data_IF_489181754005
#
_entry.id   IF_489181754005
#
_cell.length_a   1.000
_cell.length_b   1.000
_cell.length_c   1.000
_cell.angle_alpha   90.00
_cell.angle_beta   90.00
_cell.angle_gamma   90.00
#
_symmetry.space_group_name_H-M   'P 1'
#
loop_
_entity.id
_entity.type
_entity.pdbx_description
1 polymer ?
#
# COMPACT_ATOMS: atom_id res chain seq x y z
N UNK A 1 -1.53 -16.44 -0.17
CA UNK A 1 -1.14 -15.82 -1.13
C UNK A 1 -1.37 -16.26 -2.49
N UNK A 2 -1.98 -17.51 -2.76
CA UNK A 2 -2.34 -17.65 -4.31
C UNK A 2 -2.58 -16.66 -5.23
N UNK A 3 -3.67 -15.72 -4.34
CA UNK A 3 -4.13 -14.53 -5.31
C UNK A 3 -2.95 -13.70 -6.14
N UNK A 4 -2.20 -13.35 -5.52
CA UNK A 4 -0.97 -12.65 -5.55
C UNK A 4 -0.21 -13.51 -6.93
N UNK A 5 -0.45 -14.88 -6.69
CA UNK A 5 0.43 -15.73 -7.72
C UNK A 5 -0.37 -15.81 -8.91
N UNK A 6 -1.47 -15.79 -8.72
CA UNK A 6 -2.52 -15.89 -10.05
C UNK A 6 -2.22 -14.72 -10.75
N UNK A 7 -2.43 -13.57 -10.22
CA UNK A 7 -2.10 -11.92 -10.60
C UNK A 7 -0.80 -12.34 -11.60
N UNK A 8 0.36 -12.45 -11.49
CA UNK A 8 1.42 -12.76 -12.19
C UNK A 8 1.23 -13.69 -13.26
N UNK A 9 0.87 -14.80 -12.88
CA UNK A 9 -0.07 -15.73 -14.14
C UNK A 9 -0.63 -15.08 -15.27
N UNK A 10 -1.71 -15.06 -14.37
CA UNK A 10 -2.61 -13.92 -15.78
C UNK A 10 -1.95 -12.84 -16.27
N UNK A 11 -1.41 -11.88 -15.62
CA UNK A 11 -0.07 -10.87 -16.55
C UNK A 11 1.00 -11.19 -17.61
N UNK A 12 1.42 -12.61 -17.38
CA UNK A 12 2.33 -13.38 -18.55
C UNK A 12 1.50 -14.56 -19.41
N UNK A 13 0.42 -15.16 -19.11
CA UNK A 13 -0.55 -15.48 -19.89
C UNK A 13 -1.49 -14.43 -20.85
N UNK A 14 -2.01 -13.51 -20.46
CA UNK A 14 -3.06 -12.42 -20.89
C UNK A 14 -2.22 -11.38 -21.49
N UNK A 15 -1.26 -10.80 -20.74
CA UNK A 15 -0.89 -9.40 -21.13
C UNK A 15 -0.74 -9.06 -22.59
N UNK A 16 -0.91 -7.75 -22.40
CA UNK A 16 -0.58 -7.16 -23.88
C UNK A 16 0.55 -6.42 -23.89
N UNK A 17 2.07 -6.79 -24.66
CA UNK A 17 3.00 -5.59 -24.64
C UNK A 17 2.68 -4.37 -24.96
N UNK A 18 3.60 -3.34 -23.67
CA UNK A 18 3.27 -1.70 -24.15
C UNK A 18 4.85 -1.41 -23.69
N UNK A 19 4.56 -0.15 -24.46
CA UNK A 19 5.92 1.18 -23.87
C UNK A 19 5.17 1.45 -22.86
N UNK A 20 6.28 2.01 -22.46
CA UNK A 20 5.93 2.80 -20.81
C UNK A 20 6.98 4.47 -20.73
N UNK A 21 7.16 4.81 -19.70
CA UNK A 21 7.59 6.36 -19.48
C UNK A 21 9.12 6.09 -19.53
N UNK A 22 9.36 5.07 -18.82
CA UNK A 22 10.82 4.41 -18.65
C UNK A 22 11.69 4.01 -19.18
N UNK A 23 10.50 3.21 -20.98
CA UNK A 23 11.38 3.05 -21.99
C UNK A 23 11.42 1.22 -21.47
N UNK A 24 11.55 1.31 -20.51
CA UNK A 24 11.55 -0.75 -20.49
C UNK A 24 10.41 -1.74 -21.26
N UNK A 25 9.43 -1.36 -21.21
CA UNK A 25 8.40 -1.72 -21.70
C UNK A 25 7.48 -2.98 -20.59
N UNK A 26 6.14 -2.83 -21.03
CA UNK A 26 5.23 -4.29 -19.84
C UNK A 26 4.74 -4.91 -20.67
N UNK A 27 4.28 -5.85 -19.98
CA UNK A 27 2.92 -6.48 -20.20
C UNK A 27 2.09 -5.91 -19.10
N UNK A 28 1.19 -5.77 -19.81
CA UNK A 28 -0.39 -5.17 -18.98
C UNK A 28 -1.35 -5.95 -19.49
N UNK A 29 -2.58 -5.90 -18.37
CA UNK A 29 -3.46 -6.13 -18.01
C UNK A 29 -4.71 -4.90 -17.73
N UNK A 30 -6.09 -4.76 -18.03
CA UNK A 30 -6.67 -3.47 -17.67
C UNK A 30 -7.62 -4.06 -16.64
N UNK A 31 -7.72 -3.32 -15.49
CA UNK A 31 -8.38 -4.26 -14.16
C UNK A 31 -8.07 -5.64 -14.16
N UNK A 32 -7.74 -6.07 -12.10
CA UNK A 32 -8.13 -7.11 -11.44
C UNK A 32 -8.20 -6.42 -10.33
N UNK A 33 -8.76 -7.70 -9.43
CA UNK A 33 -9.29 -7.36 -8.10
C UNK A 33 -8.42 -8.73 -7.39
N UNK A 34 -8.04 -8.48 -6.21
CA UNK A 34 -7.55 -9.79 -5.25
C UNK A 34 -8.31 -9.39 -3.86
N UNK A 35 -8.55 -10.10 -3.18
CA UNK A 35 -8.93 -10.48 -1.75
C UNK A 35 -8.53 -11.15 -0.53
N UNK A 36 -8.05 -10.71 0.59
CA UNK A 36 -7.42 -11.11 1.10
C UNK A 36 -7.68 -11.07 3.07
N UNK A 37 -8.55 -12.03 3.51
CA UNK A 37 -9.27 -12.24 4.17
C UNK A 37 -8.12 -12.42 6.12
N UNK A 38 -8.30 -10.64 6.77
CA UNK A 38 -6.97 -10.81 7.62
C UNK A 38 -7.27 -12.06 9.01
N UNK A 39 -7.94 -12.51 8.60
CA UNK A 39 -8.30 -13.74 9.50
C UNK A 39 -7.22 -14.60 9.54
N UNK A 40 -7.10 -14.76 8.05
CA UNK A 40 -5.93 -16.46 7.67
C UNK A 40 -4.92 -15.61 7.79
N UNK A 41 -4.47 -14.44 8.11
CA UNK A 41 -3.32 -14.16 8.60
C UNK A 41 -2.65 -12.54 7.77
N UNK A 42 -1.26 -12.58 8.18
CA UNK A 42 -0.97 -11.01 7.51
C UNK A 42 -0.65 -11.31 6.13
N UNK A 43 -0.95 -10.53 5.27
CA UNK A 43 -1.04 -10.85 3.90
C UNK A 43 0.79 -10.14 3.09
N UNK A 44 1.65 -10.57 4.22
CA UNK A 44 3.27 -10.65 3.28
C UNK A 44 3.74 -11.29 3.04
N UNK A 45 4.03 -11.56 1.48
CA UNK A 45 4.16 -12.64 0.53
C UNK A 45 5.80 -13.43 1.39
N UNK A 46 5.09 -14.77 0.92
CA UNK A 46 6.10 -15.99 1.36
C UNK A 46 6.92 -16.36 0.68
N UNK A 47 6.46 -16.63 -1.03
CA UNK A 47 7.29 -16.49 -2.09
C UNK A 47 8.43 -15.56 -2.38
N UNK A 48 8.64 -14.73 -1.93
CA UNK A 48 10.06 -14.17 -1.73
C UNK A 48 9.54 -13.11 -0.82
N UNK A 49 11.16 -13.11 0.42
CA UNK A 49 11.38 -12.23 1.46
C UNK A 49 10.57 -10.78 0.73
N UNK A 50 10.39 -9.87 1.69
CA UNK A 50 10.13 -8.24 1.55
C UNK A 50 10.61 -8.12 2.78
N UNK A 51 11.09 -6.77 2.68
CA UNK A 51 11.71 -5.35 3.53
C UNK A 51 10.98 -4.33 4.16
N UNK A 52 10.38 -5.17 5.48
CA UNK A 52 8.67 -4.94 6.40
C UNK A 52 8.99 -3.48 6.92
N UNK A 53 10.06 -3.38 7.43
CA UNK A 53 10.75 -1.73 8.31
C UNK A 53 10.38 -1.37 6.82
N UNK A 54 10.72 -1.61 5.36
CA UNK A 54 10.44 -0.02 4.35
C UNK A 54 9.03 0.00 4.93
N UNK A 55 8.02 -1.22 4.29
CA UNK A 55 6.53 -1.17 4.59
C UNK A 55 6.32 -0.49 5.60
N UNK A 56 6.46 -0.23 7.03
CA UNK A 56 6.00 0.12 8.34
C UNK A 56 6.52 1.71 8.01
N UNK A 57 7.41 2.03 8.32
CA UNK A 57 7.98 3.39 8.28
C UNK A 57 7.71 4.26 7.08
N UNK A 58 7.52 3.72 5.62
CA UNK A 58 6.66 4.41 4.83
C UNK A 58 5.17 4.29 5.06
N UNK A 59 4.46 3.38 5.89
CA UNK A 59 3.20 4.17 6.60
C UNK A 59 2.82 4.90 7.31
N UNK A 60 4.03 4.97 8.38
CA UNK A 60 3.63 5.82 9.45
C UNK A 60 3.97 7.15 9.11
N UNK A 61 5.40 7.19 7.90
CA UNK A 61 5.27 8.60 6.82
C UNK A 61 3.88 9.08 6.18
N UNK A 62 3.14 8.39 6.05
CA UNK A 62 2.27 8.94 5.19
C UNK A 62 1.28 9.48 6.37
N UNK A 63 1.37 8.89 6.94
CA UNK A 63 0.32 8.94 8.29
C UNK A 63 0.82 10.20 9.19
N UNK A 64 2.24 10.65 8.86
CA UNK A 64 2.38 12.01 10.35
C UNK A 64 2.28 13.17 8.66
N UNK A 65 2.16 12.73 7.23
CA UNK A 65 1.37 13.72 6.65
C UNK A 65 2.92 14.49 6.02
N UNK A 66 3.84 13.71 6.65
CA UNK A 66 4.99 14.51 6.33
C UNK A 66 5.61 14.08 4.39
N UNK A 67 6.08 15.21 3.68
CA UNK A 67 6.56 14.96 1.95
C UNK A 67 7.62 14.53 2.05
N UNK A 68 8.61 15.08 2.79
CA UNK A 68 10.21 15.01 3.47
C UNK A 68 10.87 13.45 3.12
N UNK A 69 11.80 12.69 2.46
CA UNK A 69 12.50 11.87 2.56
C UNK A 69 13.23 11.87 3.74
N UNK A 70 13.52 12.92 4.49
CA UNK A 70 14.52 12.91 5.50
C UNK A 70 13.79 11.80 6.84
N UNK A 71 12.74 11.52 7.03
CA UNK A 71 12.59 10.78 8.10
C UNK A 71 12.25 9.36 7.43
N UNK A 72 11.95 9.12 6.59
CA UNK A 72 12.60 7.39 5.84
C UNK A 72 14.19 7.43 5.76
N UNK A 73 15.28 8.39 5.29
CA UNK A 73 16.28 7.95 5.29
C UNK A 73 17.04 8.07 6.75
N UNK A 74 16.95 8.83 8.11
CA UNK A 74 17.41 8.72 9.30
C UNK A 74 17.07 7.41 9.88
N UNK A 75 15.85 6.50 9.58
CA UNK A 75 15.46 5.10 9.59
C UNK A 75 16.20 4.10 8.39
N UNK A 76 16.62 4.34 7.69
CA UNK A 76 17.60 3.61 6.73
C UNK A 76 16.73 3.00 5.37
N UNK A 77 15.86 3.44 5.29
CA UNK A 77 14.86 3.21 4.34
C UNK A 77 14.91 4.66 3.29
N UNK A 78 15.19 4.00 1.65
CA UNK A 78 15.65 4.45 0.78
C UNK A 78 14.32 4.18 -0.15
N UNK A 79 13.53 4.42 -0.35
CA UNK A 79 12.29 3.68 -1.20
C UNK A 79 11.83 4.61 -2.41
N UNK A 80 12.41 5.89 -1.64
CA UNK A 80 11.88 7.12 -2.42
C UNK A 80 12.98 8.27 -2.50
N UNK A 81 14.53 7.66 -2.22
CA UNK A 81 14.96 8.85 -3.00
C UNK A 81 15.41 9.22 -4.15
N UNK A 82 15.24 8.38 -5.02
CA UNK A 82 15.12 8.38 -6.55
C UNK A 82 14.84 9.57 -7.09
N UNK A 83 13.03 9.79 -6.38
CA UNK A 83 12.22 10.86 -7.14
C UNK A 83 12.67 12.77 -6.05
N UNK A 84 13.36 12.33 -4.91
CA UNK A 84 13.48 13.32 -4.42
C UNK A 84 13.77 14.27 -4.60
N UNK A 85 14.16 15.68 -4.51
CA UNK A 85 14.66 16.79 -5.14
C UNK A 85 16.15 16.76 -4.16
N UNK A 86 16.81 17.69 -4.19
CA UNK A 86 18.04 18.23 -3.34
C UNK A 86 17.98 18.55 -1.95
N UNK A 87 17.19 18.98 -1.94
CA UNK A 87 16.43 19.15 -0.44
C UNK A 87 15.72 17.73 0.51
N UNK A 88 15.44 16.81 -0.32
CA UNK A 88 14.62 15.94 0.29
C UNK A 88 13.59 15.62 -0.14
N UNK A 89 12.73 16.64 -0.73
CA UNK A 89 11.16 17.01 -0.75
C UNK A 89 10.71 16.28 -1.90
N UNK A 90 9.25 16.09 -2.19
CA UNK A 90 8.17 15.09 -3.41
C UNK A 90 7.49 15.57 -3.60
N UNK A 91 6.85 17.12 -3.25
CA UNK A 91 5.84 17.79 -3.04
C UNK A 91 4.67 17.28 -2.23
N UNK A 92 3.60 17.57 -2.73
CA UNK A 92 2.28 17.26 -1.89
C UNK A 92 1.92 16.00 -2.67
N UNK A 93 3.11 15.24 -2.00
CA UNK A 93 2.39 13.75 -2.33
C UNK A 93 1.78 13.01 -1.14
N UNK A 94 1.65 11.87 -1.03
CA UNK A 94 0.50 10.82 -0.15
C UNK A 94 0.37 11.21 1.30
N UNK A 95 1.05 11.52 1.88
CA UNK A 95 0.71 12.27 3.72
C UNK A 95 0.21 13.76 3.50
N UNK A 96 0.42 14.40 2.82
CA UNK A 96 -0.01 15.55 2.52
C UNK A 96 -1.14 15.17 1.61
N UNK A 97 -1.73 14.98 0.97
CA UNK A 97 -3.08 14.55 0.20
C UNK A 97 -4.02 14.12 1.75
N UNK A 98 -3.20 13.00 2.06
CA UNK A 98 -4.32 12.51 3.39
C UNK A 98 -4.44 13.53 4.85
N UNK A 99 -3.59 14.49 5.07
CA UNK A 99 -3.21 14.85 5.85
C UNK A 99 -3.70 16.47 6.22
N UNK A 100 -3.91 16.80 4.58
CA UNK A 100 -3.62 18.11 4.69
C UNK A 100 -3.90 18.52 3.44
N UNK A 101 -5.31 17.79 2.91
CA UNK A 101 -5.65 18.04 1.51
C UNK A 101 -6.30 19.70 1.93
N UNK A 102 -6.17 20.55 0.43
CA UNK A 102 -6.64 21.76 0.23
C UNK A 102 -8.27 21.95 0.46
N UNK A 103 -8.57 22.56 1.35
CA UNK A 103 -9.95 23.29 1.33
C UNK A 103 -10.09 24.57 0.46
N UNK A 104 -11.00 24.44 -0.36
CA UNK A 104 -11.52 25.97 -1.12
C UNK A 104 -11.49 27.21 -0.06
N UNK A 105 -11.88 26.93 0.85
CA UNK A 105 -11.64 28.05 2.30
C UNK A 105 -10.34 28.44 2.70
N UNK A 106 -9.35 28.17 2.20
CA UNK A 106 -8.11 28.36 2.59
C UNK A 106 -7.83 27.62 3.80
N UNK A 107 -8.49 26.41 4.15
CA UNK A 107 -7.82 25.57 5.14
C UNK A 107 -7.20 24.74 4.43
N UNK A 108 -7.05 23.44 5.50
CA UNK A 108 -6.97 21.91 4.98
C UNK A 108 -7.73 20.92 5.98
N UNK A 109 -7.94 19.69 4.81
CA UNK A 109 -8.93 18.90 5.40
C UNK A 109 -7.78 17.39 5.64
N UNK A 110 -7.89 16.98 6.67
CA UNK A 110 -7.57 15.83 7.44
C UNK A 110 -8.41 14.68 7.46
N UNK A 111 -7.95 13.98 6.27
CA UNK A 111 -9.23 12.97 5.66
C UNK A 111 -8.87 12.01 6.59
N UNK A 112 -7.54 11.13 7.14
CA UNK A 112 -7.54 10.06 7.67
C UNK A 112 -8.21 10.34 8.87
N UNK A 113 -8.16 11.72 9.96
CA UNK A 113 -8.82 11.83 11.12
C UNK A 113 -10.30 12.12 10.97
N UNK A 114 -11.02 12.35 9.72
CA UNK A 114 -12.00 12.72 9.27
C UNK A 114 -12.71 10.98 9.26
N UNK A 115 -12.38 10.24 8.65
CA UNK A 115 -12.43 8.30 8.59
C UNK A 115 -12.58 7.58 9.52
N UNK A 116 -11.52 8.10 10.22
CA UNK A 116 -11.49 7.35 11.48
C UNK A 116 -12.42 7.95 12.51
N UNK A 117 -13.15 8.99 12.65
CA UNK A 117 -14.48 9.13 13.49
C UNK A 117 -15.44 8.83 13.17
N UNK A 118 -15.64 8.82 11.52
CA UNK A 118 -16.79 8.39 10.79
C UNK A 118 -16.73 7.06 11.04
N UNK A 119 -15.82 6.03 11.60
CA UNK A 119 -15.75 4.79 11.66
C UNK A 119 -16.36 4.52 12.81
N UNK A 120 -16.38 5.65 13.45
CA UNK A 120 -16.66 4.88 15.45
C UNK A 120 -17.96 5.73 15.38
N UNK A 121 -18.55 6.99 14.63
CA UNK A 121 -19.84 7.52 15.12
C UNK A 121 -20.86 7.33 13.88
N UNK A 122 -20.74 6.73 12.72
CA UNK A 122 -21.35 6.85 11.94
C UNK A 122 -20.76 5.31 10.67
N UNK A 123 -20.82 4.15 11.46
CA UNK A 123 -20.39 2.94 10.61
C UNK A 123 -20.64 2.74 9.24
N UNK A 124 -22.26 2.78 9.06
CA UNK A 124 -22.97 2.78 8.25
C UNK A 124 -23.17 3.59 6.90
N UNK A 125 -22.09 4.81 7.04
CA UNK A 125 -21.89 5.99 6.32
C UNK A 125 -20.69 5.06 4.81
N UNK A 126 -21.26 5.65 3.53
CA UNK A 126 -20.85 5.16 2.82
C UNK A 126 -19.75 5.97 2.01
N UNK A 127 -19.77 7.24 2.75
CA UNK A 127 -18.52 8.29 2.77
C UNK A 127 -17.19 7.97 3.42
N UNK A 128 -16.92 6.96 3.78
CA UNK A 128 -15.83 6.38 4.37
C UNK A 128 -14.51 6.33 3.66
N UNK A 129 -14.07 7.21 3.26
CA UNK A 129 -13.41 7.20 1.88
C UNK A 129 -11.75 8.40 2.09
N UNK A 130 -10.57 7.32 1.71
CA UNK A 130 -9.53 8.81 1.70
C UNK A 130 -8.89 8.57 0.02
N UNK A 131 -8.48 9.88 -0.47
CA UNK A 131 -8.32 10.37 -1.55
C UNK A 131 -6.58 10.66 -1.95
N UNK A 132 -6.00 10.58 -2.65
CA UNK A 132 -4.15 11.14 -2.86
C UNK A 132 -4.44 11.40 -4.17
N UNK A 133 -5.41 11.39 -5.28
CA UNK A 133 -5.44 12.02 -6.31
C UNK A 133 -5.93 13.05 -6.55
N UNK A 134 -5.22 14.29 -6.52
CA UNK A 134 -5.65 15.56 -6.96
C UNK A 134 -5.41 16.23 -7.79
N UNK A 135 -6.66 16.22 -9.03
CA UNK A 135 -5.85 17.30 -9.78
C UNK A 135 -5.74 18.48 -10.19
N UNK A 136 -5.81 18.94 -8.89
CA UNK A 136 -5.05 20.22 -9.03
C UNK A 136 -3.42 20.45 -8.60
N UNK A 137 -3.04 19.29 -8.18
CA UNK A 137 -1.89 19.52 -7.50
C UNK A 137 -0.92 18.34 -8.01
N UNK A 138 -1.58 17.33 -8.96
CA UNK A 138 -0.76 16.02 -9.31
C UNK A 138 0.40 16.84 -9.99
N UNK A 139 0.69 17.86 -10.89
CA UNK A 139 1.52 17.50 -11.41
C UNK A 139 2.36 18.36 -10.74
N UNK A 140 2.31 18.79 -9.26
CA UNK A 140 3.47 19.35 -8.66
C UNK A 140 4.04 18.62 -7.68
N UNK A 141 3.39 17.35 -7.74
CA UNK A 141 4.28 16.00 -7.23
C UNK A 141 5.44 15.34 -7.80
N UNK A 142 6.11 14.81 -7.50
CA UNK A 142 7.50 14.26 -7.86
C UNK A 142 7.23 12.67 -8.85
N UNK A 143 6.51 11.55 -8.07
CA UNK A 143 5.57 11.01 -8.16
C UNK A 143 3.50 10.79 -8.15
N UNK A 144 3.55 11.09 -9.51
CA UNK A 144 2.14 10.98 -8.85
C UNK A 144 1.65 9.79 -8.69
N UNK A 145 0.16 9.67 -7.18
CA UNK A 145 -0.09 8.61 -6.66
C UNK A 145 -0.96 7.52 -7.67
N UNK A 146 0.46 6.11 -7.46
CA UNK A 146 -0.09 4.90 -8.05
C UNK A 146 -1.23 4.43 -7.37
N UNK A 147 -1.39 4.48 -5.96
CA UNK A 147 -2.87 4.10 -5.20
C UNK A 147 -3.63 5.54 -4.73
N UNK A 148 -4.62 5.28 -5.69
CA UNK A 148 -5.16 6.57 -5.76
C UNK A 148 -6.54 7.13 -4.54
N UNK A 149 -7.10 6.21 -4.48
CA UNK A 149 -7.93 5.96 -2.91
C UNK A 149 -8.47 5.07 -2.36
N UNK A 150 -9.09 4.75 -1.19
CA UNK A 150 -9.51 3.88 -0.50
C UNK A 150 -10.55 4.03 0.16
N UNK A 151 -11.21 2.67 -0.02
CA UNK A 151 -12.74 3.18 1.42
C UNK A 151 -12.85 2.60 2.07
N UNK A 152 -13.66 2.17 3.21
CA UNK A 152 -13.81 1.30 4.17
C UNK A 152 -15.23 0.99 4.42
N UNK A 153 -15.98 -0.42 4.96
CA UNK A 153 -16.67 -0.90 5.14
C UNK A 153 -16.53 -1.56 6.09
N UNK A 154 -18.15 -1.55 7.10
CA UNK A 154 -17.82 -1.94 8.58
C UNK A 154 -19.36 -2.88 8.29
N UNK A 155 -19.29 -3.89 8.76
CA UNK A 155 -20.11 -5.19 8.83
C UNK A 155 -19.58 -6.11 9.72
N UNK A 156 -20.79 -6.56 11.01
CA UNK A 156 -20.87 -7.54 11.63
C UNK A 156 -19.44 -7.51 12.63
N UNK A 157 -19.03 -6.43 13.21
CA UNK A 157 -18.34 -6.15 14.13
C UNK A 157 -16.61 -6.05 13.33
N UNK A 158 -16.71 -5.62 12.09
CA UNK A 158 -15.58 -6.12 11.48
C UNK A 158 -15.38 -4.43 10.27
N UNK A 159 -13.58 -4.02 10.12
CA UNK A 159 -13.85 -3.13 9.50
C UNK A 159 -12.84 -3.60 7.72
N UNK A 160 -13.17 -3.49 6.95
CA UNK A 160 -12.80 -4.09 6.00
C UNK A 160 -12.39 -2.72 5.25
N UNK A 161 -11.61 -2.55 3.87
CA UNK A 161 -10.81 -1.45 3.54
C UNK A 161 -10.51 -2.51 1.84
N UNK A 162 -11.20 -1.36 0.86
CA UNK A 162 -10.87 -1.35 -0.82
C UNK A 162 -10.17 -0.22 -1.28
N UNK A 163 -8.98 -1.11 -1.86
CA UNK A 163 -8.33 0.21 -2.35
C UNK A 163 -8.10 0.38 -3.99
N UNK A 164 -8.22 1.37 -4.67
CA UNK A 164 -7.89 1.53 -5.80
C UNK A 164 -6.72 2.21 -6.47
N UNK A 165 -5.85 1.43 -6.94
CA UNK A 165 -4.62 1.90 -7.03
C UNK A 165 -4.66 1.58 -9.50
N UNK A 166 -4.37 2.67 -9.68
CA UNK A 166 -4.21 2.86 -11.18
C UNK A 166 -3.16 2.54 -11.93
N UNK A 167 -1.96 2.25 -11.48
CA UNK A 167 -0.86 2.05 -11.75
C UNK A 167 0.05 0.96 -10.89
N UNK A 168 0.42 0.01 -11.65
CA UNK A 168 0.08 -1.43 -10.13
C UNK A 168 1.49 -2.33 -10.85
N UNK A 169 2.73 -2.17 -10.66
CA UNK A 169 3.69 -2.41 -11.09
C UNK A 169 3.48 -3.99 -10.06
N UNK A 170 3.29 -5.42 -10.38
CA UNK A 170 3.15 -6.42 -9.74
C UNK A 170 4.25 -6.93 -9.19
N UNK A 171 5.36 -6.83 -9.52
CA UNK A 171 6.62 -7.11 -9.09
C UNK A 171 7.56 -6.64 -8.03
N UNK A 172 7.48 -5.47 -7.86
CA UNK A 172 8.04 -4.50 -6.89
C UNK A 172 7.08 -4.04 -6.21
N UNK A 173 6.58 -3.15 -6.95
CA UNK A 173 5.39 -2.34 -5.99
C UNK A 173 3.82 -3.38 -5.46
N UNK A 174 3.03 -3.79 -6.00
CA UNK A 174 2.17 -4.77 -5.21
C UNK A 174 2.07 -5.51 -4.19
N UNK A 175 3.55 -6.06 -4.28
CA UNK A 175 3.31 -6.61 -2.43
C UNK A 175 3.61 -5.99 -1.53
N UNK A 176 4.39 -4.56 -1.49
CA UNK A 176 4.43 -3.90 -0.86
C UNK A 176 3.05 -3.38 -0.17
N UNK A 177 2.61 -2.74 -1.48
CA UNK A 177 1.44 -2.04 -1.22
C UNK A 177 0.07 -2.97 -0.83
N UNK A 178 0.14 -4.42 -0.70
CA UNK A 178 -0.59 -5.11 -0.07
C UNK A 178 -0.62 -5.28 1.34
N UNK A 179 0.81 -5.16 1.79
CA UNK A 179 1.17 -5.45 2.82
C UNK A 179 1.15 -4.23 3.99
N UNK A 180 1.17 -2.76 3.12
CA UNK A 180 1.19 -1.50 3.60
C UNK A 180 -0.68 -1.25 4.05
N UNK A 181 -1.75 -1.50 3.09
CA UNK A 181 -3.04 -1.26 3.12
C UNK A 181 -3.57 -2.45 4.00
N UNK A 182 -2.88 -3.37 4.36
CA UNK A 182 -3.21 -4.60 5.33
C UNK A 182 -2.69 -4.47 6.53
N UNK A 183 -1.99 -3.58 6.59
CA UNK A 183 -1.39 -2.98 7.94
C UNK A 183 -2.09 -1.78 8.30
N UNK A 184 -2.21 -0.74 7.64
CA UNK A 184 -3.16 0.32 7.99
C UNK A 184 -5.08 -0.13 8.23
N UNK A 185 -5.33 -1.07 7.48
CA UNK A 185 -6.23 -1.83 7.94
C UNK A 185 -6.54 -2.19 9.50
N UNK A 186 -5.76 -2.85 9.61
CA UNK A 186 -5.78 -3.60 11.18
C UNK A 186 -4.98 -2.41 12.10
N UNK A 187 -4.42 -1.60 12.04
CA UNK A 187 -4.38 -0.42 12.70
C UNK A 187 -5.62 0.51 13.03
N UNK A 188 -6.20 0.73 11.98
CA UNK A 188 -7.81 1.92 12.05
C UNK A 188 -8.63 0.81 12.71
N UNK A 189 -8.90 -0.52 12.62
CA UNK A 189 -9.91 -1.94 12.88
C UNK A 189 -9.94 -1.30 14.41
N UNK A 190 -7.78 -1.66 15.24
CA UNK A 190 -8.07 -1.36 16.40
C UNK A 190 -8.35 -0.23 17.21
N UNK A 191 -7.81 1.57 16.59
CA UNK A 191 -8.60 2.24 17.32
C UNK A 191 -9.45 2.49 17.17
N UNK A 192 -10.62 2.12 16.34
CA UNK A 192 -12.32 2.03 15.88
C UNK A 192 -12.71 0.74 16.77
N UNK A 193 -12.03 -0.01 17.52
CA UNK A 193 -12.52 -1.13 18.20
C UNK A 193 -13.41 -2.26 17.45
N UNK A 194 -13.03 -1.97 16.21
CA UNK A 194 -13.58 -3.16 15.23
C UNK A 194 -12.41 -4.64 15.27
N UNK A 195 -13.08 -5.68 14.53
CA UNK A 195 -12.35 -6.64 14.14
C UNK A 195 -11.46 -6.14 12.65
N UNK A 196 -10.18 -6.59 12.21
CA UNK A 196 -10.07 -6.88 10.88
C UNK A 196 -10.49 -7.71 10.04
N UNK A 197 -11.12 -7.21 9.16
CA UNK A 197 -11.64 -7.98 7.87
C UNK A 197 -10.82 -8.49 6.71
N UNK A 198 -11.72 -7.88 5.92
CA UNK A 198 -10.71 -8.04 4.18
C UNK A 198 -10.01 -6.81 3.85
N UNK A 199 -9.11 -6.86 3.31
CA UNK A 199 -8.51 -6.10 2.18
C UNK A 199 -8.62 -6.47 0.74
N UNK A 200 -8.90 -5.58 0.08
CA UNK A 200 -9.61 -5.62 -1.02
C UNK A 200 -8.69 -4.81 -1.94
N UNK A 201 -8.01 -5.55 -2.73
CA UNK A 201 -7.04 -4.61 -4.01
C UNK A 201 -7.59 -4.68 -5.42
N UNK A 202 -7.81 -3.79 -5.69
CA UNK A 202 -8.98 -3.52 -7.00
C UNK A 202 -7.61 -2.70 -7.97
N UNK A 203 -6.85 -2.94 -8.74
CA UNK A 203 -5.82 -2.23 -9.90
C UNK A 203 -6.54 -2.08 -10.89
N UNK A 204 -5.58 -0.73 -11.58
CA UNK A 204 -6.06 -0.21 -12.84
C UNK A 204 -5.68 -0.84 -14.00
N UNK A 205 -3.94 -0.26 -14.65
CA UNK A 205 -3.25 -0.87 -15.42
C UNK A 205 -2.31 -1.36 -14.45
N UNK A 206 -2.19 -3.05 -14.57
CA UNK A 206 -1.87 -3.72 -13.71
C UNK A 206 -0.80 -4.42 -14.71
N UNK A 207 0.73 -4.52 -14.43
CA UNK A 207 2.02 -4.63 -15.15
C UNK A 207 2.94 -5.20 -14.79
N UNK A 208 3.63 -5.90 -15.70
CA UNK A 208 4.90 -6.39 -15.21
C UNK A 208 5.71 -6.15 -16.49
N UNK A 209 6.74 -4.96 -15.78
CA UNK A 209 8.15 -4.81 -16.27
C UNK A 209 8.95 -5.90 -17.37
N UNK A 210 9.39 -5.31 -18.53
CA UNK A 210 9.92 -6.81 -19.24
C UNK A 210 11.06 -7.39 -18.84
N UNK A 211 11.53 -6.60 -17.53
CA UNK A 211 13.23 -6.98 -16.92
C UNK A 211 12.86 -7.32 -16.07
N UNK A 212 11.29 -7.49 -15.57
CA UNK A 212 11.17 -8.76 -14.15
C UNK A 212 10.32 -9.74 -14.92
N UNK A 213 10.19 -10.33 -16.08
CA UNK A 213 9.45 -11.60 -16.93
C UNK A 213 10.15 -12.88 -15.67
N UNK A 214 11.60 -13.22 -16.24
CA UNK A 214 12.60 -14.23 -15.15
C UNK A 214 12.06 -14.38 -13.95
N UNK A 215 12.10 -13.22 -12.93
CA UNK A 215 11.95 -13.25 -11.90
C UNK A 215 10.59 -13.65 -11.60
N UNK A 216 9.17 -13.04 -12.02
CA UNK A 216 7.80 -13.73 -12.10
C UNK A 216 8.00 -14.67 -12.29
N UNK A 217 8.38 -15.82 -13.35
CA UNK A 217 8.16 -17.13 -13.82
C UNK A 217 9.22 -17.59 -12.58
N UNK A 218 10.54 -17.20 -12.03
CA UNK A 218 10.71 -18.20 -10.54
C UNK A 218 10.25 -18.32 -9.29
N UNK A 219 9.14 -16.75 -9.50
CA UNK A 219 8.43 -16.55 -8.19
C UNK A 219 6.82 -17.68 -8.39
N UNK A 220 6.39 -18.01 -9.70
CA UNK A 220 5.71 -18.96 -9.89
C UNK A 220 6.11 -20.01 -9.63
N UNK A 221 7.30 -20.52 -9.38
CA UNK A 221 7.79 -21.72 -9.09
C UNK A 221 7.83 -22.43 -7.69
N UNK A 222 7.33 -21.57 -6.70
CA UNK A 222 7.42 -21.17 -5.10
C UNK A 222 5.99 -21.46 -5.07
N UNK A 223 6.20 -22.80 -3.75
CA UNK A 223 5.07 -22.75 -2.77
C UNK A 223 4.82 -21.56 -2.10
N UNK A 224 3.73 -20.79 -1.63
CA UNK A 224 3.03 -20.33 -0.62
C UNK A 224 3.56 -20.95 0.41
N UNK A 225 4.35 -20.34 1.38
CA UNK A 225 4.59 -20.80 3.30
C UNK A 225 2.95 -20.35 4.04
N UNK A 226 2.55 -20.60 5.26
CA UNK A 226 2.09 -20.14 5.67
C UNK A 226 1.86 -18.75 5.77
N UNK A 227 1.04 -17.98 6.31
CA UNK A 227 0.84 -16.63 6.54
C UNK A 227 1.28 -16.01 7.36
N UNK A 228 2.09 -14.91 8.37
CA UNK A 228 2.72 -14.65 9.34
C UNK A 228 1.44 -13.98 10.54
N UNK A 229 1.91 -13.58 11.10
CA UNK A 229 0.94 -12.54 12.06
C UNK A 229 0.97 -11.27 11.97
N UNK A 230 0.23 -10.61 12.14
CA UNK A 230 1.35 -9.19 12.73
C UNK A 230 0.46 -8.83 14.03
N UNK A 231 0.98 -8.55 15.14
CA UNK A 231 0.49 -8.59 16.60
C UNK A 231 1.20 -6.83 16.49
N UNK A 232 0.35 -5.83 17.00
CA UNK A 232 -0.10 -4.46 16.89
C UNK A 232 0.01 -4.36 18.72
N UNK A 233 0.82 -3.31 19.10
CA UNK A 233 0.70 -2.66 20.60
C UNK A 233 -0.81 -2.53 20.76
N UNK A 234 -1.50 -3.06 21.85
CA UNK A 234 -2.74 -2.58 22.13
C UNK A 234 -3.08 -1.61 22.94
N UNK A 235 -2.02 -1.36 23.37
CA UNK A 235 -2.55 0.26 24.00
C UNK A 235 -2.41 1.45 23.10
N UNK A 236 -1.77 1.22 22.11
CA UNK A 236 -1.86 2.11 21.46
C UNK A 236 -3.42 2.32 20.60
N UNK A 237 -4.28 3.42 21.19
CA UNK A 237 -5.35 4.54 20.86
C UNK A 237 -5.91 5.17 20.00
N UNK A 238 -4.98 5.95 19.15
CA UNK A 238 -4.80 6.66 18.19
C UNK A 238 -4.31 6.28 17.41
N UNK A 239 -4.36 6.21 15.76
CA UNK A 239 -3.92 6.26 14.74
C UNK A 239 -2.51 6.74 14.28
N UNK A 240 -2.25 8.01 15.04
CA UNK A 240 -1.31 8.85 15.10
C UNK A 240 -0.34 8.42 15.95
N UNK A 241 -0.01 7.71 17.17
CA UNK A 241 0.53 7.52 17.72
C UNK A 241 1.53 6.08 17.91
N UNK A 242 1.04 5.73 16.31
CA UNK A 242 1.68 4.52 16.16
C UNK A 242 3.44 4.63 16.14
N UNK A 243 4.42 3.73 16.61
CA UNK A 243 5.85 4.08 16.26
C UNK A 243 6.02 2.43 15.57
N UNK A 244 7.10 2.80 15.25
CA UNK A 244 7.40 1.09 14.53
C UNK A 244 7.67 0.07 15.40
N UNK A 245 8.32 0.55 16.93
CA UNK A 245 8.10 -0.70 17.87
C UNK A 245 6.94 -0.90 18.37
N UNK A 246 5.83 -0.59 17.81
CA UNK A 246 4.19 -1.23 18.03
C UNK A 246 3.53 -2.43 17.19
N UNK A 247 4.72 -2.48 16.20
CA UNK A 247 4.37 -3.89 15.39
C UNK A 247 5.13 -4.90 15.27
N UNK A 248 4.88 -6.13 15.80
CA UNK A 248 5.76 -7.43 15.78
C UNK A 248 4.80 -8.75 14.72
N UNK A 249 6.01 -9.00 13.96
CA UNK A 249 5.89 -9.93 12.64
C UNK A 249 6.31 -11.41 13.61
N UNK A 250 5.35 -12.12 13.61
CA UNK A 250 4.98 -13.61 13.77
C UNK A 250 5.22 -14.34 13.21
N UNK A 251 5.99 -15.50 13.11
CA UNK A 251 6.35 -16.50 12.30
C UNK A 251 6.59 -16.53 10.84
N UNK A 252 6.78 -15.29 10.02
CA UNK A 252 7.39 -14.59 9.15
C UNK A 252 9.01 -15.92 8.40
N UNK A 253 7.99 -16.83 7.54
CA UNK A 253 9.41 -17.42 6.99
C UNK A 253 9.26 -18.19 5.38
N UNK A 254 9.31 -16.46 4.59
CA UNK A 254 9.88 -16.62 3.38
C UNK A 254 10.68 -17.10 2.71
N UNK A 255 10.54 -17.38 1.60
CA UNK A 255 11.31 -17.87 0.51
C UNK A 255 12.50 -17.05 0.19
N UNK A 256 13.68 -17.19 -0.26
CA UNK A 256 14.71 -15.94 -0.48
C UNK A 256 13.79 -15.08 -1.08
N UNK A 257 14.75 -13.93 -1.35
CA UNK A 257 14.70 -12.21 -2.19
C UNK A 257 14.72 -12.70 -3.25
N UNK A 258 14.08 -12.03 -4.13
CA UNK A 258 14.45 -12.19 -5.88
C UNK A 258 14.35 -11.15 -5.71
N UNK A 259 16.08 -10.32 -6.59
CA UNK A 259 16.01 -9.22 -6.73
C UNK A 259 15.65 -8.76 -8.03
N UNK A 260 15.06 -7.12 -8.20
CA UNK A 260 14.88 -6.84 -8.97
C UNK A 260 15.33 -5.25 -9.42
N UNK A 261 15.22 -4.63 -10.56
CA UNK A 261 16.09 -3.24 -10.38
C UNK A 261 14.71 -2.87 -10.92
N UNK A 262 14.64 -1.20 -10.51
CA UNK A 262 13.50 -0.36 -10.83
C UNK A 262 13.87 0.52 -11.85
N UNK A 263 12.74 0.44 -12.24
CA UNK A 263 12.23 1.33 -13.80
C UNK A 263 11.95 2.26 -13.45
N UNK A 264 12.73 3.25 -13.59
CA UNK A 264 13.01 5.08 -13.32
C UNK A 264 13.08 6.13 -15.29
#
# INVERSE_FOLDING_TARGET
>A
MQQYLNLLNRILTEGTQKGDRTGTGTLSIFGHQMRFDLRDGFPLLTTKKLHLKSIIYELLWFLRGDTNVRYLQEHGVRIWNEWADENGELGPVYGHQWRSWPDYKGGTIDQIKNVVEMIKHNPNSRRMLVTAWNPAEVEDMALPPCHCLFQFYVAEGRLSLQLYQRSADSFLGVPFNIASYALLLQMIAQVTGLEAGEFIHTTGDTHLYLNHLEQAKLQLTREPRPLPKMKINPDVKDIFDFKYEDFELIGYDPLPHIPGVVAV
#
